data_IF_212970004597
#
_entry.id   IF_212970004597
#
_cell.length_a   1.000
_cell.length_b   1.000
_cell.length_c   1.000
_cell.angle_alpha   90.00
_cell.angle_beta   90.00
_cell.angle_gamma   90.00
#
_symmetry.space_group_name_H-M   'P 1'
#
loop_
_entity.id
_entity.type
_entity.pdbx_description
1 polymer ?
#
# COMPACT_ATOMS: atom_id res chain seq x y z
N UNK A 1 -0.74 9.86 -6.19
CA UNK A 1 -0.28 9.48 -7.31
C UNK A 1 1.24 8.17 -7.07
N UNK A 2 2.18 9.06 -6.87
CA UNK A 2 3.53 8.25 -6.81
C UNK A 2 3.31 8.00 -5.53
N UNK A 3 3.16 8.30 -4.34
CA UNK A 3 3.30 7.58 -3.04
C UNK A 3 2.57 6.41 -2.93
N UNK A 4 1.37 5.93 -3.57
CA UNK A 4 0.85 4.42 -3.88
C UNK A 4 1.97 3.71 -5.06
N UNK A 5 2.02 4.16 -6.25
CA UNK A 5 3.03 3.62 -6.62
C UNK A 5 4.14 2.94 -6.07
N UNK A 6 4.98 3.70 -5.00
CA UNK A 6 6.13 3.57 -4.42
C UNK A 6 5.98 2.55 -3.63
N UNK A 7 4.54 2.78 -2.59
CA UNK A 7 4.19 1.75 -1.88
C UNK A 7 4.08 0.09 -2.15
N UNK A 8 2.86 0.23 -2.91
CA UNK A 8 2.62 -0.96 -3.97
C UNK A 8 4.39 -1.83 -4.25
N UNK A 9 5.07 -0.93 -4.87
CA UNK A 9 6.24 -1.60 -5.50
C UNK A 9 7.31 -1.95 -4.64
N UNK A 10 7.37 -1.16 -3.42
CA UNK A 10 8.38 -1.41 -2.47
C UNK A 10 8.07 -3.01 -1.91
N UNK A 11 6.63 -3.31 -2.16
CA UNK A 11 6.19 -4.76 -0.94
C UNK A 11 6.08 -5.57 -1.76
N UNK A 12 5.62 -5.21 -2.61
CA UNK A 12 4.97 -6.54 -4.04
C UNK A 12 6.00 -6.67 -5.04
N UNK A 13 7.56 -5.54 -5.13
CA UNK A 13 7.98 -5.50 -6.16
C UNK A 13 7.98 -5.92 -7.85
N UNK A 14 6.60 -5.07 -8.02
CA UNK A 14 5.86 -5.20 -9.00
C UNK A 14 6.81 -4.16 -9.99
N UNK A 15 6.28 -4.08 -11.20
CA UNK A 15 6.80 -3.14 -12.39
C UNK A 15 6.56 -1.80 -12.33
N UNK A 16 6.98 -0.72 -12.48
CA UNK A 16 6.89 0.64 -12.08
C UNK A 16 5.13 0.71 -13.56
N UNK A 17 5.55 0.36 -14.58
CA UNK A 17 4.64 0.32 -15.45
C UNK A 17 3.05 -0.88 -15.18
N UNK A 18 3.58 -1.26 -14.65
CA UNK A 18 2.28 -2.41 -14.29
C UNK A 18 1.35 -1.88 -13.07
N UNK A 19 1.90 -1.14 -12.30
CA UNK A 19 1.13 -0.55 -11.36
C UNK A 19 0.49 0.54 -11.70
N UNK A 20 1.39 1.78 -13.03
CA UNK A 20 0.78 2.41 -13.22
C UNK A 20 -0.73 2.53 -14.44
N UNK A 21 -0.59 1.47 -15.15
CA UNK A 21 -1.70 0.63 -16.11
C UNK A 21 -2.55 0.43 -14.86
N UNK A 22 -2.98 0.16 -13.54
CA UNK A 22 -3.89 0.00 -12.91
C UNK A 22 -5.01 1.15 -12.49
N UNK A 23 -5.53 1.26 -12.72
CA UNK A 23 -6.96 1.69 -12.21
C UNK A 23 -6.90 2.43 -10.36
N UNK A 24 -7.27 3.93 -10.20
CA UNK A 24 -6.71 4.53 -9.52
C UNK A 24 -7.14 3.87 -8.19
N UNK A 25 -8.47 3.28 -8.13
CA UNK A 25 -9.15 2.51 -7.15
C UNK A 25 -8.21 1.03 -6.92
N UNK A 26 -8.08 0.48 -7.82
CA UNK A 26 -7.34 -0.67 -7.68
C UNK A 26 -5.91 -0.46 -7.00
N UNK A 27 -4.91 0.59 -7.07
CA UNK A 27 -4.03 0.64 -6.57
C UNK A 27 -3.97 1.37 -4.86
N UNK A 28 -5.66 1.54 -4.78
CA UNK A 28 -6.17 1.81 -3.08
C UNK A 28 -6.51 0.66 -2.86
N UNK A 29 -7.14 -0.01 -2.82
CA UNK A 29 -7.25 -1.28 -2.82
C UNK A 29 -5.74 -1.69 -2.18
N UNK A 30 -4.85 -2.57 -3.20
CA UNK A 30 -3.73 -2.72 -2.94
C UNK A 30 -2.84 -2.49 -1.88
N UNK A 31 -2.88 -0.98 -1.39
CA UNK A 31 -1.82 -0.79 -0.06
C UNK A 31 -3.20 -0.80 0.99
N UNK A 32 -4.17 -0.78 0.95
CA UNK A 32 -5.11 -1.45 2.00
C UNK A 32 -4.88 -2.46 2.25
N UNK A 33 -4.80 -3.22 1.79
CA UNK A 33 -4.50 -5.04 1.87
C UNK A 33 -3.26 -5.32 1.82
N UNK A 34 -2.34 -4.89 1.17
CA UNK A 34 -0.67 -4.47 2.13
C UNK A 34 -0.50 -4.20 3.50
N UNK A 35 -1.50 -3.60 4.06
CA UNK A 35 -1.45 -2.63 5.32
C UNK A 35 -1.88 -3.74 6.46
N UNK A 36 -3.07 -4.45 5.63
CA UNK A 36 -3.63 -5.63 6.60
C UNK A 36 -2.65 -6.50 6.71
N UNK A 37 -2.52 -6.96 5.69
CA UNK A 37 -1.18 -8.07 5.91
C UNK A 37 0.46 -7.48 7.05
N UNK A 38 0.49 -6.85 6.69
CA UNK A 38 1.50 -6.50 7.28
C UNK A 38 1.38 -6.42 9.00
N UNK A 39 0.11 -5.53 9.47
CA UNK A 39 -0.66 -5.38 10.61
C UNK A 39 -0.89 -6.83 11.16
N UNK A 40 -1.32 -7.59 10.05
CA UNK A 40 -1.65 -9.36 10.97
C UNK A 40 -0.35 -10.25 11.15
N UNK A 41 0.65 -9.83 9.95
CA UNK A 41 2.40 -10.67 10.37
C UNK A 41 3.45 -10.01 11.78
N UNK A 42 3.11 -8.66 11.96
CA UNK A 42 3.66 -7.85 12.89
C UNK A 42 2.88 -7.99 14.29
N UNK A 43 2.10 -8.96 14.76
CA UNK A 43 1.54 -8.94 16.03
C UNK A 43 1.37 -7.44 16.47
N UNK A 44 1.33 -6.20 15.96
CA UNK A 44 1.75 -5.12 16.11
C UNK A 44 0.10 -3.87 16.68
N UNK A 45 0.21 -3.60 17.59
CA UNK A 45 -1.30 -2.77 18.10
C UNK A 45 -1.01 -1.57 16.98
N UNK A 46 -1.88 -1.68 16.51
CA UNK A 46 -1.98 -0.11 15.63
C UNK A 46 -1.22 1.04 15.26
N UNK A 47 -0.31 0.33 15.58
CA UNK A 47 1.42 1.06 15.44
C UNK A 47 0.84 2.25 13.98
N UNK A 48 0.83 4.18 14.20
CA UNK A 48 0.95 4.59 12.66
C UNK A 48 2.01 3.85 11.99
N UNK A 49 1.51 3.32 10.99
CA UNK A 49 2.28 2.93 9.80
C UNK A 49 2.73 3.70 9.27
N UNK A 50 3.85 3.96 8.52
CA UNK A 50 4.79 5.52 8.40
C UNK A 50 4.47 5.25 7.07
N UNK A 51 3.31 4.33 6.03
CA UNK A 51 2.80 4.37 4.78
C UNK A 51 1.29 4.27 4.91
N UNK A 52 0.74 4.75 5.87
CA UNK A 52 -0.61 4.89 6.25
C UNK A 52 -1.28 6.07 4.96
N UNK A 53 -0.96 5.75 4.36
CA UNK A 53 -0.88 6.47 2.35
C UNK A 53 -2.20 7.51 2.68
N UNK A 54 -3.53 6.78 3.25
CA UNK A 54 -4.63 7.33 3.02
C UNK A 54 -5.84 7.41 4.82
N UNK A 55 -4.91 6.96 6.23
CA UNK A 55 -5.27 7.33 7.32
C UNK A 55 -5.74 8.77 7.92
N UNK A 56 -5.48 10.10 6.66
CA UNK A 56 -5.62 11.26 6.89
C UNK A 56 -7.09 12.01 5.95
N UNK A 57 -8.03 10.98 5.63
CA UNK A 57 -9.16 11.78 5.03
C UNK A 57 -9.94 11.71 6.19
#
# INVERSE_FOLDING_TARGET
MYEEVGFIAYYFHWPHDDIMNMEHRERRRWCDEISKINKKLNDEPDKNNPFDVFGRR
#
